data_IF_413740907034
#
_entry.id   IF_413740907034
#
_cell.length_a   1.000
_cell.length_b   1.000
_cell.length_c   1.000
_cell.angle_alpha   90.00
_cell.angle_beta   90.00
_cell.angle_gamma   90.00
#
_symmetry.space_group_name_H-M   'P 1'
#
loop_
_entity.id
_entity.type
_entity.pdbx_description
1 polymer ?
#
# COMPACT_ATOMS: atom_id res chain seq x y z
N UNK A 1 36.92 37.92 -59.41
CA UNK A 1 35.83 37.86 -58.24
C UNK A 1 34.39 36.96 -58.84
N UNK A 2 34.36 36.13 -57.70
CA UNK A 2 32.58 35.80 -58.06
C UNK A 2 32.69 34.42 -59.12
N UNK A 3 31.52 33.35 -58.66
CA UNK A 3 30.87 32.65 -57.25
C UNK A 3 30.98 31.13 -57.70
N UNK A 4 31.43 30.40 -57.02
CA UNK A 4 31.13 29.02 -57.00
C UNK A 4 29.92 29.02 -56.54
N UNK A 5 28.72 28.49 -57.15
CA UNK A 5 27.38 28.23 -57.03
C UNK A 5 27.55 26.34 -56.46
N UNK A 6 27.23 26.49 -54.81
CA UNK A 6 26.91 25.15 -54.43
C UNK A 6 25.20 24.55 -54.41
N UNK A 7 25.38 23.87 -55.69
CA UNK A 7 23.74 23.45 -55.42
C UNK A 7 23.83 22.06 -54.50
N UNK A 8 22.93 22.71 -53.45
CA UNK A 8 22.66 21.36 -52.31
C UNK A 8 21.79 20.45 -53.54
N UNK A 9 22.29 19.37 -52.63
CA UNK A 9 21.50 18.05 -53.26
C UNK A 9 19.93 17.77 -52.88
N UNK A 10 18.56 18.35 -53.44
CA UNK A 10 17.73 18.05 -52.53
C UNK A 10 17.00 16.77 -51.90
N UNK A 11 17.96 15.90 -52.74
CA UNK A 11 17.67 14.21 -52.25
C UNK A 11 17.72 13.71 -51.07
N UNK A 12 19.28 15.25 -50.11
CA UNK A 12 19.14 15.17 -48.70
C UNK A 12 18.08 15.70 -47.99
N UNK A 13 17.91 16.69 -47.93
CA UNK A 13 16.53 17.42 -47.55
C UNK A 13 14.81 15.95 -47.55
N UNK A 14 14.77 15.56 -48.16
CA UNK A 14 13.99 14.86 -48.65
C UNK A 14 13.86 13.68 -48.20
N UNK A 15 15.02 13.21 -47.94
CA UNK A 15 15.45 11.87 -46.95
C UNK A 15 15.33 12.03 -45.19
N UNK A 16 15.80 13.48 -44.95
CA UNK A 16 15.73 13.75 -43.37
C UNK A 16 13.95 14.09 -43.14
N UNK A 17 13.16 14.78 -44.21
CA UNK A 17 12.16 14.75 -43.54
C UNK A 17 11.35 13.21 -43.63
N UNK A 18 11.72 12.47 -44.69
CA UNK A 18 11.13 10.98 -44.39
C UNK A 18 11.55 10.27 -43.12
N UNK A 19 12.29 10.58 -42.54
CA UNK A 19 13.07 9.75 -41.16
C UNK A 19 12.65 10.59 -40.21
N UNK A 20 12.12 12.20 -40.21
CA UNK A 20 11.79 12.77 -38.79
C UNK A 20 10.10 12.54 -39.23
N UNK A 21 9.26 12.07 -40.44
CA UNK A 21 7.68 12.10 -40.49
C UNK A 21 7.59 10.76 -39.94
N UNK A 22 8.92 9.31 -39.75
CA UNK A 22 8.66 7.82 -39.66
C UNK A 22 8.70 8.30 -38.39
N UNK A 23 9.71 8.68 -37.50
CA UNK A 23 10.21 8.79 -35.84
C UNK A 23 8.88 9.78 -35.16
N UNK A 24 8.24 10.36 -36.17
CA UNK A 24 6.89 11.06 -35.25
C UNK A 24 5.75 9.98 -35.76
N UNK A 25 5.64 9.40 -36.62
CA UNK A 25 4.84 8.20 -37.03
C UNK A 25 5.01 7.16 -35.80
N UNK A 26 6.13 6.35 -35.87
CA UNK A 26 6.48 6.01 -34.68
C UNK A 26 5.85 6.13 -33.27
N UNK A 27 6.65 7.39 -32.78
CA UNK A 27 6.23 7.73 -31.47
C UNK A 27 4.37 8.06 -31.54
N UNK A 28 4.03 8.50 -32.84
CA UNK A 28 2.91 8.80 -32.68
C UNK A 28 2.04 7.27 -32.31
N UNK A 29 2.57 6.65 -33.30
CA UNK A 29 1.75 4.92 -32.98
C UNK A 29 2.00 4.16 -31.64
N UNK A 30 3.17 4.72 -30.94
CA UNK A 30 3.56 3.90 -29.82
C UNK A 30 2.92 4.82 -28.33
N UNK A 31 2.58 6.14 -28.77
CA UNK A 31 1.80 6.92 -27.68
C UNK A 31 0.39 6.56 -28.45
N UNK A 32 -0.24 6.37 -29.52
CA UNK A 32 -1.40 5.89 -29.82
C UNK A 32 -1.66 4.09 -29.49
N UNK A 33 -1.23 3.36 -29.44
CA UNK A 33 -0.74 2.68 -28.74
C UNK A 33 -0.82 2.08 -26.86
N UNK A 34 -0.15 3.11 -26.55
CA UNK A 34 -0.10 3.35 -24.95
C UNK A 34 -1.67 3.88 -24.70
N UNK A 35 -2.49 4.58 -25.10
CA UNK A 35 -3.59 5.48 -25.38
C UNK A 35 -4.45 4.42 -25.33
N UNK A 36 -4.13 3.28 -26.27
CA UNK A 36 -5.43 2.05 -25.96
C UNK A 36 -5.79 1.67 -24.55
N UNK A 37 -6.35 2.14 -23.63
CA UNK A 37 -7.04 1.65 -23.08
C UNK A 37 -8.16 0.66 -23.54
N UNK A 38 -7.80 -0.56 -23.42
CA UNK A 38 -8.51 -1.36 -24.79
C UNK A 38 -9.83 -1.57 -24.25
N UNK A 39 -10.66 -2.11 -24.65
CA UNK A 39 -11.81 -2.54 -24.84
C UNK A 39 -11.92 -3.50 -23.54
N UNK A 40 -10.55 -4.39 -23.90
CA UNK A 40 -10.47 -5.63 -22.93
C UNK A 40 -10.27 -5.04 -21.72
N UNK A 41 -9.61 -4.14 -21.40
CA UNK A 41 -9.44 -3.47 -19.94
C UNK A 41 -10.79 -3.40 -19.35
N UNK A 42 -11.87 -2.60 -20.16
CA UNK A 42 -13.02 -2.04 -20.19
C UNK A 42 -13.77 -3.26 -19.44
N UNK A 43 -14.31 -4.69 -20.55
CA UNK A 43 -14.74 -5.85 -19.82
C UNK A 43 -14.44 -6.49 -18.61
N UNK A 44 -13.05 -6.35 -18.40
CA UNK A 44 -12.65 -7.05 -17.42
C UNK A 44 -12.91 -6.20 -16.19
N UNK A 45 -12.84 -4.87 -16.01
CA UNK A 45 -13.58 -3.77 -15.17
C UNK A 45 -15.29 -4.26 -14.85
N UNK A 46 -15.94 -4.21 -16.47
CA UNK A 46 -16.95 -4.82 -16.44
C UNK A 46 -17.31 -6.10 -15.59
N UNK A 47 -16.48 -7.27 -15.50
CA UNK A 47 -17.04 -8.51 -15.17
C UNK A 47 -16.36 -8.38 -13.87
N UNK A 48 -16.16 -7.54 -13.03
CA UNK A 48 -15.76 -7.29 -11.79
C UNK A 48 -17.23 -6.57 -10.95
N UNK A 49 -18.03 -6.29 -11.59
CA UNK A 49 -19.48 -6.12 -11.34
C UNK A 49 -20.07 -6.86 -10.82
N UNK A 50 -20.58 -7.16 -9.26
CA UNK A 50 -21.38 -7.61 -8.73
C UNK A 50 -21.03 -7.77 -7.31
N UNK A 51 -21.18 -8.34 -6.25
CA UNK A 51 -20.64 -8.84 -5.31
C UNK A 51 -20.01 -10.45 -5.96
N UNK A 52 -18.93 -10.31 -6.06
CA UNK A 52 -18.29 -11.58 -6.44
C UNK A 52 -17.41 -11.80 -4.72
N UNK A 53 -17.99 -13.05 -4.67
CA UNK A 53 -17.87 -13.24 -3.51
C UNK A 53 -15.42 -13.14 -3.24
N UNK A 54 -15.23 -13.02 -2.29
CA UNK A 54 -13.43 -12.81 -2.14
C UNK A 54 -12.61 -14.33 -2.37
N UNK A 55 -13.24 -14.96 -2.89
CA UNK A 55 -12.92 -16.54 -3.01
C UNK A 55 -13.48 -16.88 -4.02
N UNK A 56 -14.15 -16.62 -5.42
CA UNK A 56 -14.64 -16.51 -6.17
C UNK A 56 -13.73 -17.07 -6.86
N UNK A 57 -13.19 -18.28 -7.95
CA UNK A 57 -12.09 -18.97 -8.77
C UNK A 57 -11.38 -17.57 -10.22
N UNK A 58 -12.70 -16.81 -10.43
CA UNK A 58 -12.36 -15.68 -11.33
C UNK A 58 -11.75 -14.89 -10.74
N UNK A 59 -12.56 -13.99 -9.53
CA UNK A 59 -11.91 -13.25 -9.23
C UNK A 59 -10.25 -13.45 -8.66
N UNK A 60 -9.89 -14.55 -8.19
CA UNK A 60 -8.79 -15.10 -7.47
C UNK A 60 -7.45 -15.00 -9.00
N UNK A 61 -8.25 -15.47 -10.15
CA UNK A 61 -7.53 -15.47 -11.36
C UNK A 61 -7.26 -14.14 -11.82
N UNK A 62 -8.27 -12.78 -12.21
CA UNK A 62 -8.01 -11.81 -12.31
C UNK A 62 -7.27 -11.27 -11.56
N UNK A 63 -7.25 -11.08 -10.51
CA UNK A 63 -6.32 -10.58 -9.44
C UNK A 63 -5.31 -10.68 -9.48
N UNK A 64 -4.55 -12.06 -9.81
CA UNK A 64 -3.30 -12.40 -9.99
C UNK A 64 -2.88 -11.74 -11.52
N UNK A 65 -3.64 -12.21 -12.42
CA UNK A 65 -3.01 -11.79 -13.78
C UNK A 65 -2.98 -10.36 -14.20
N UNK A 66 -4.06 -9.51 -13.37
CA UNK A 66 -4.24 -8.29 -14.15
C UNK A 66 -3.85 -7.38 -12.60
N UNK A 67 -3.98 -7.46 -12.12
CA UNK A 67 -3.77 -6.76 -10.86
C UNK A 67 -1.96 -6.84 -10.28
N UNK A 68 -1.92 -7.81 -10.35
CA UNK A 68 -0.41 -8.01 -9.02
C UNK A 68 0.70 -8.30 -10.15
N UNK A 69 1.47 -7.52 -9.79
CA UNK A 69 3.46 -7.78 -10.22
C UNK A 69 3.78 -8.84 -9.26
N UNK A 70 4.98 -9.58 -10.17
CA UNK A 70 5.56 -10.85 -9.11
C UNK A 70 7.13 -10.19 -8.50
N UNK A 71 7.60 -10.31 -7.69
CA UNK A 71 8.57 -10.02 -6.97
C UNK A 71 10.04 -9.47 -7.95
N UNK A 72 10.65 -8.60 -7.89
CA UNK A 72 11.64 -8.15 -8.72
C UNK A 72 12.75 -8.99 -9.32
N UNK A 73 12.95 -9.64 -10.44
CA UNK A 73 14.27 -10.54 -10.28
C UNK A 73 15.74 -9.40 -10.03
N UNK A 74 15.96 -8.44 -10.48
CA UNK A 74 16.36 -7.34 -10.80
C UNK A 74 17.05 -6.65 -9.37
N UNK A 75 18.60 -6.56 -9.14
CA UNK A 75 18.79 -6.07 -7.99
C UNK A 75 17.63 -4.57 -7.49
N UNK A 76 18.07 -4.81 -5.81
CA UNK A 76 17.49 -3.58 -5.34
C UNK A 76 18.03 -2.12 -5.75
N UNK A 77 17.01 -1.55 -5.66
CA UNK A 77 16.87 -0.29 -6.15
C UNK A 77 16.23 0.77 -5.29
N UNK A 78 17.30 0.94 -3.91
CA UNK A 78 16.85 1.55 -2.84
C UNK A 78 17.99 2.99 -2.77
N UNK A 79 17.06 3.63 -2.07
CA UNK A 79 18.03 4.74 -1.96
C UNK A 79 18.50 5.06 -0.57
N UNK A 80 18.37 4.20 0.47
CA UNK A 80 18.95 3.80 1.52
C UNK A 80 19.55 2.65 1.52
N UNK A 81 20.64 2.28 0.84
CA UNK A 81 21.14 1.01 0.52
C UNK A 81 21.79 -0.05 1.93
N UNK A 82 21.28 0.52 3.44
CA UNK A 82 21.43 0.01 4.75
C UNK A 82 20.36 0.04 5.17
N UNK A 83 18.79 0.21 4.56
CA UNK A 83 17.59 -0.26 5.17
C UNK A 83 17.97 0.56 6.84
N UNK A 84 18.35 1.63 7.17
CA UNK A 84 18.38 2.45 8.34
C UNK A 84 17.61 3.13 9.09
N UNK A 85 16.06 2.68 8.02
CA UNK A 85 14.94 3.53 8.31
C UNK A 85 14.89 4.94 8.27
N UNK A 86 13.61 5.34 8.55
CA UNK A 86 13.15 6.92 8.97
C UNK A 86 13.20 7.01 10.37
N UNK A 87 13.52 7.88 11.17
CA UNK A 87 13.47 7.91 12.70
C UNK A 87 12.32 8.92 12.69
N UNK A 88 11.14 8.99 12.22
CA UNK A 88 10.36 10.09 12.72
C UNK A 88 9.02 9.52 12.41
N UNK A 89 7.91 10.23 12.95
CA UNK A 89 6.48 9.39 12.77
C UNK A 89 6.36 7.92 13.39
N UNK A 90 5.42 7.48 12.98
CA UNK A 90 5.07 6.13 13.87
C UNK A 90 6.12 5.01 12.97
N UNK A 91 7.32 5.37 12.78
CA UNK A 91 7.73 4.21 11.89
C UNK A 91 9.01 3.81 12.98
N UNK A 92 9.66 4.44 14.07
CA UNK A 92 10.28 3.81 15.08
C UNK A 92 9.43 3.08 16.33
N UNK A 93 8.33 3.25 16.54
CA UNK A 93 7.09 2.39 17.57
C UNK A 93 6.89 1.43 16.15
N UNK A 94 6.44 1.40 15.55
CA UNK A 94 6.38 -0.15 14.60
C UNK A 94 7.36 -1.23 14.43
N UNK A 95 8.57 -0.69 13.84
CA UNK A 95 10.08 -1.23 13.53
C UNK A 95 10.68 -1.73 15.02
N UNK A 96 10.33 -0.67 15.94
CA UNK A 96 10.79 -1.77 16.95
C UNK A 96 9.86 -2.92 17.77
N UNK A 97 8.86 -2.79 17.67
CA UNK A 97 7.90 -4.08 18.29
C UNK A 97 8.07 -5.38 16.91
N UNK A 98 8.51 -4.93 15.85
CA UNK A 98 8.51 -5.40 14.37
C UNK A 98 9.72 -6.33 14.64
N UNK A 99 10.47 -5.67 14.75
CA UNK A 99 12.26 -6.06 15.06
C UNK A 99 12.32 -6.68 16.53
N UNK A 100 11.18 -6.67 17.67
CA UNK A 100 11.39 -7.24 19.01
C UNK A 100 10.73 -8.64 18.45
N UNK A 101 9.75 -9.07 17.87
CA UNK A 101 9.04 -9.87 17.62
C UNK A 101 9.93 -10.84 16.73
N UNK A 102 9.74 -10.33 15.80
CA UNK A 102 10.38 -11.03 14.73
C UNK A 102 12.09 -10.93 14.07
N UNK A 103 12.87 -10.89 15.17
CA UNK A 103 14.18 -10.83 15.12
C UNK A 103 14.92 -12.08 14.73
N UNK A 104 14.85 -12.94 15.21
CA UNK A 104 14.87 -14.36 15.84
C UNK A 104 13.56 -15.38 14.71
N UNK A 105 13.43 -14.27 13.42
CA UNK A 105 12.22 -15.58 12.73
C UNK A 105 12.70 -14.98 11.05
N UNK A 106 12.36 -15.80 10.10
CA UNK A 106 13.21 -15.51 9.06
C UNK A 106 12.11 -16.56 7.69
N UNK A 107 11.74 -15.79 6.54
CA UNK A 107 11.24 -16.97 5.90
C UNK A 107 9.83 -17.01 6.26
N UNK A 108 9.07 -15.68 6.63
CA UNK A 108 7.77 -15.01 6.66
C UNK A 108 7.02 -14.13 5.82
N UNK A 109 5.92 -14.25 6.01
CA UNK A 109 4.96 -13.75 4.89
C UNK A 109 4.38 -12.96 5.48
N UNK A 110 4.59 -11.19 4.53
CA UNK A 110 4.04 -10.10 5.38
C UNK A 110 2.87 -8.97 4.34
N UNK A 111 1.82 -8.60 4.67
CA UNK A 111 1.42 -7.73 3.71
C UNK A 111 1.36 -6.24 4.11
N UNK A 112 1.41 -5.43 3.13
CA UNK A 112 1.87 -3.81 3.63
C UNK A 112 0.72 -3.22 2.92
N UNK A 113 -0.08 -2.58 3.20
CA UNK A 113 -1.29 -1.45 2.89
C UNK A 113 -1.24 -0.11 2.97
N UNK A 114 -0.99 0.78 2.16
CA UNK A 114 -0.44 1.69 2.32
C UNK A 114 1.08 1.91 2.00
N UNK A 115 1.97 1.04 1.39
CA UNK A 115 3.07 0.90 1.02
C UNK A 115 4.44 2.20 0.63
N UNK A 116 3.44 2.96 -0.07
CA UNK A 116 3.76 4.32 -0.46
C UNK A 116 4.60 4.24 -1.37
N UNK A 117 6.27 4.82 -1.60
CA UNK A 117 7.31 4.61 -2.60
C UNK A 117 7.60 3.13 -2.28
N UNK A 118 7.55 2.34 -1.31
CA UNK A 118 8.32 0.99 -1.00
C UNK A 118 9.38 0.89 -0.39
N UNK A 119 9.81 2.42 0.08
CA UNK A 119 10.51 2.22 0.89
C UNK A 119 10.60 3.52 2.09
N UNK A 120 10.50 4.51 1.65
CA UNK A 120 10.21 5.62 2.62
C UNK A 120 9.16 5.20 3.80
N UNK A 121 9.56 5.05 5.22
CA UNK A 121 8.75 4.55 6.54
C UNK A 121 8.18 3.36 5.76
N UNK A 122 8.46 2.26 4.82
CA UNK A 122 8.25 0.84 5.48
C UNK A 122 8.19 0.23 6.50
N UNK A 123 7.04 -0.47 6.65
CA UNK A 123 7.25 -0.99 7.56
C UNK A 123 7.51 -2.72 7.51
N UNK A 124 8.12 -2.96 6.12
CA UNK A 124 7.76 -4.57 5.91
C UNK A 124 9.72 -4.28 4.98
N UNK A 125 10.09 -3.30 4.74
CA UNK A 125 11.20 -3.49 3.87
C UNK A 125 12.47 -4.15 4.98
N UNK A 126 12.58 -4.34 6.18
CA UNK A 126 13.48 -4.85 6.84
C UNK A 126 13.43 -6.26 6.96
N UNK A 127 11.94 -6.75 7.51
CA UNK A 127 11.90 -8.46 7.04
C UNK A 127 12.15 -8.65 5.39
N UNK A 128 11.95 -8.10 4.59
CA UNK A 128 12.30 -8.62 3.21
C UNK A 128 14.04 -8.86 2.90
N UNK A 129 14.56 -7.73 3.33
CA UNK A 129 15.73 -7.13 2.82
C UNK A 129 16.80 -8.09 4.13
N UNK A 130 16.46 -8.63 5.22
CA UNK A 130 17.11 -8.69 6.28
C UNK A 130 16.88 -10.34 6.87
N UNK A 131 15.43 -10.58 6.93
CA UNK A 131 15.25 -11.81 7.46
C UNK A 131 14.72 -12.54 6.05
N UNK A 132 15.06 -12.39 4.85
CA UNK A 132 14.19 -13.55 4.01
C UNK A 132 13.03 -13.62 3.72
N UNK A 133 11.94 -12.84 4.31
CA UNK A 133 10.63 -12.62 4.42
C UNK A 133 9.97 -12.22 2.96
N UNK A 134 9.29 -13.11 2.42
CA UNK A 134 8.69 -12.66 1.15
C UNK A 134 7.11 -11.75 1.50
N UNK A 135 6.75 -11.15 0.99
CA UNK A 135 5.11 -10.52 0.87
C UNK A 135 4.23 -9.99 -0.13
N UNK A 136 3.12 -8.80 -0.54
CA UNK A 136 2.79 -8.24 -0.89
C UNK A 136 2.78 -6.54 -0.51
N UNK A 137 2.98 -5.38 -1.57
CA UNK A 137 2.92 -4.65 -0.85
C UNK A 137 2.02 -3.67 -1.90
N UNK A 138 0.72 -2.85 -1.16
CA UNK A 138 -0.36 -2.58 -2.00
C UNK A 138 -0.48 -0.99 -1.90
N UNK A 139 -0.34 -0.38 -3.04
CA UNK A 139 -0.19 1.30 -3.18
C UNK A 139 -1.15 1.40 -4.05
N UNK A 140 -2.10 2.22 -3.81
CA UNK A 140 -3.60 2.96 -4.80
C UNK A 140 -3.42 4.11 -5.81
N UNK A 141 -2.25 4.52 -4.89
CA UNK A 141 -1.52 6.38 -5.58
C UNK A 141 -0.75 5.62 -7.16
N UNK A 142 -1.47 5.94 -7.85
CA UNK A 142 -0.92 5.16 -8.95
C UNK A 142 0.70 6.26 -9.09
N UNK A 143 0.99 7.36 -8.62
CA UNK A 143 2.47 7.86 -8.50
C UNK A 143 3.38 7.49 -7.77
N UNK A 144 2.66 7.18 -6.45
CA UNK A 144 3.72 6.50 -5.61
C UNK A 144 3.53 5.07 -5.89
N UNK A 145 2.86 4.47 -6.53
CA UNK A 145 3.13 3.07 -7.21
C UNK A 145 4.14 2.78 -8.03
N UNK A 146 4.23 3.97 -9.10
CA UNK A 146 5.17 4.19 -9.96
C UNK A 146 6.25 4.11 -9.22
N UNK A 147 6.74 5.05 -8.64
CA UNK A 147 8.34 5.25 -7.22
C UNK A 147 8.01 3.62 -6.71
N UNK A 148 7.15 2.99 -6.12
CA UNK A 148 7.17 1.61 -5.72
C UNK A 148 7.74 0.57 -6.40
N UNK A 149 7.67 0.64 -7.72
CA UNK A 149 7.79 -0.12 -8.89
C UNK A 149 9.18 0.08 -9.15
N UNK A 150 10.32 1.60 -8.63
CA UNK A 150 11.38 1.53 -9.38
C UNK A 150 12.26 1.04 -8.44
N UNK A 151 11.84 0.82 -7.32
CA UNK A 151 12.31 -0.14 -5.94
C UNK A 151 12.94 -1.28 -5.93
N UNK A 152 12.15 -1.90 -7.10
CA UNK A 152 12.61 -3.31 -7.04
C UNK A 152 12.83 -3.87 -6.08
N UNK A 153 11.80 -3.96 -5.18
CA UNK A 153 11.34 -4.68 -4.11
C UNK A 153 10.96 -6.53 -4.38
N UNK A 154 11.28 -7.36 -3.23
CA UNK A 154 11.41 -8.73 -3.55
C UNK A 154 10.11 -9.67 -3.07
N UNK A 155 9.20 -8.39 -3.35
CA UNK A 155 7.94 -8.62 -2.90
C UNK A 155 6.35 -8.68 -4.10
N UNK A 156 5.35 -9.28 -4.40
CA UNK A 156 3.75 -9.01 -5.09
C UNK A 156 4.24 -7.51 -4.74
N UNK A 157 3.32 -6.73 -5.66
CA UNK A 157 3.48 -5.44 -5.75
C UNK A 157 2.03 -5.25 -6.38
N UNK A 158 0.94 -4.23 -6.19
CA UNK A 158 -0.18 -4.26 -6.76
C UNK A 158 -0.71 -2.80 -6.70
N UNK A 159 -1.47 -2.32 -7.84
CA UNK A 159 -1.80 -0.30 -7.70
C UNK A 159 -3.91 -1.01 -7.08
N UNK A 160 -3.52 -1.19 -6.68
CA UNK A 160 -4.74 -1.44 -5.91
C UNK A 160 -5.42 -1.23 -4.86
N UNK A 161 -6.23 -0.65 -3.83
CA UNK A 161 -6.67 -0.51 -2.40
C UNK A 161 -7.29 -2.09 -1.87
N UNK A 162 -7.25 -2.13 -0.42
CA UNK A 162 -8.37 -3.52 0.29
C UNK A 162 -9.47 -2.62 -0.06
N UNK A 163 -10.52 -3.28 0.16
CA UNK A 163 -11.83 -3.57 0.32
C UNK A 163 -12.36 -3.86 1.57
N UNK A 164 -13.15 -3.17 2.31
CA UNK A 164 -14.04 -3.17 3.40
C UNK A 164 -14.95 -4.04 3.36
N UNK A 165 -15.22 -4.39 2.53
CA UNK A 165 -15.90 -5.66 1.78
C UNK A 165 -15.88 -6.91 1.35
N UNK A 166 -16.59 -7.75 1.45
CA UNK A 166 -15.88 -9.39 0.99
C UNK A 166 -16.32 -9.19 -0.33
N UNK A 167 -16.67 -8.35 -1.13
CA UNK A 167 -16.24 -8.15 -2.57
C UNK A 167 -15.41 -7.38 -3.18
N UNK A 168 -14.97 -7.26 -4.39
CA UNK A 168 -13.98 -6.95 -5.17
C UNK A 168 -15.62 -5.17 -5.89
N UNK A 169 -14.75 -3.82 -5.65
CA UNK A 169 -15.37 -3.02 -5.81
C UNK A 169 -14.06 -1.77 -6.68
N UNK A 170 -14.70 -1.20 -7.40
CA UNK A 170 -14.58 0.17 -7.93
C UNK A 170 -14.69 1.18 -7.38
N UNK A 171 -13.83 2.07 -6.90
CA UNK A 171 -14.04 3.36 -5.43
C UNK A 171 -13.09 4.31 -6.23
N UNK A 172 -13.75 5.75 -5.72
CA UNK A 172 -13.30 6.92 -6.03
C UNK A 172 -12.29 7.15 -4.81
N UNK A 173 -10.80 7.36 -5.17
CA UNK A 173 -9.82 7.99 -4.25
C UNK A 173 -9.19 9.67 -4.30
N UNK A 174 -9.68 10.27 -3.46
CA UNK A 174 -8.77 11.64 -3.50
C UNK A 174 -7.51 11.60 -3.06
N UNK A 175 -6.31 12.01 -4.11
CA UNK A 175 -5.21 12.75 -3.58
C UNK A 175 -5.13 13.74 -3.61
N UNK A 176 -3.96 14.34 -2.49
CA UNK A 176 -3.63 15.74 -2.08
C UNK A 176 -2.58 16.22 -2.69
N UNK A 177 -2.13 17.23 -3.34
CA UNK A 177 -1.09 17.08 -4.13
C UNK A 177 -0.06 18.76 -3.61
N UNK A 178 -0.28 19.10 -2.37
CA UNK A 178 -0.28 20.81 -1.51
C UNK A 178 1.79 20.76 -1.65
N UNK A 179 1.72 21.29 -2.63
CA UNK A 179 2.93 21.86 -2.78
C UNK A 179 3.44 22.98 -1.59
N UNK A 180 3.34 22.50 -0.11
CA UNK A 180 3.77 22.75 0.73
C UNK A 180 5.24 23.37 0.42
N UNK A 181 5.79 24.86 0.39
CA UNK A 181 6.80 25.26 0.14
C UNK A 181 7.31 24.62 1.48
N UNK A 182 9.07 24.08 1.09
CA UNK A 182 9.77 23.45 2.34
C UNK A 182 9.92 21.79 2.51
N UNK A 183 8.76 20.96 2.35
CA UNK A 183 9.22 19.39 1.96
C UNK A 183 10.07 18.96 0.70
N UNK A 184 11.42 18.61 1.05
CA UNK A 184 11.88 17.97 0.06
C UNK A 184 11.47 16.72 -1.03
N UNK A 185 10.45 16.48 -0.50
CA UNK A 185 9.82 15.02 -0.85
C UNK A 185 8.04 15.40 -1.56
N UNK A 186 8.32 15.55 -2.68
CA UNK A 186 6.28 16.03 -3.26
C UNK A 186 5.62 14.66 -3.19
N UNK A 187 6.11 13.53 -2.66
CA UNK A 187 5.36 11.92 -3.36
C UNK A 187 4.85 11.96 -1.55
N UNK A 188 5.59 11.99 -0.65
CA UNK A 188 5.00 12.51 0.51
C UNK A 188 3.38 12.84 0.96
N UNK A 189 3.32 13.75 0.57
CA UNK A 189 2.27 14.62 0.59
C UNK A 189 1.03 13.55 0.03
N UNK A 190 1.33 12.82 -0.96
CA UNK A 190 0.52 11.34 -1.38
C UNK A 190 0.26 10.40 -0.24
N UNK A 191 0.82 10.04 0.33
CA UNK A 191 0.66 9.37 2.25
C UNK A 191 -0.67 9.78 2.33
N UNK A 192 -1.30 10.92 1.69
CA UNK A 192 -2.94 11.20 2.39
C UNK A 192 -3.86 11.06 1.13
N UNK A 193 -3.47 9.62 0.70
CA UNK A 193 -4.67 9.26 -0.57
C UNK A 193 -5.15 8.33 -0.20
N UNK A 194 -6.93 9.19 0.40
CA UNK A 194 -7.91 7.97 0.88
C UNK A 194 -9.25 7.68 0.12
N UNK A 195 -9.76 6.40 0.46
CA UNK A 195 -11.16 6.36 -0.37
C UNK A 195 -12.09 7.52 0.24
N UNK A 196 -12.67 7.94 -0.50
CA UNK A 196 -13.94 8.84 -1.17
C UNK A 196 -15.53 8.02 -0.06
N UNK A 197 -15.83 8.06 0.95
CA UNK A 197 -16.88 7.63 1.65
C UNK A 197 -17.68 8.61 1.88
N UNK A 198 -19.06 8.47 2.46
CA UNK A 198 -19.79 9.81 2.89
C UNK A 198 -19.30 10.41 4.18
N UNK A 199 -18.17 9.20 5.14
CA UNK A 199 -17.94 9.71 5.99
C UNK A 199 -16.74 10.80 5.54
N UNK A 200 -15.37 10.34 4.94
CA UNK A 200 -14.44 11.05 4.66
C UNK A 200 -15.09 11.68 4.13
N UNK A 201 -16.08 12.19 3.09
CA UNK A 201 -16.42 13.74 1.98
C UNK A 201 -16.75 14.70 2.87
N UNK A 202 -17.33 14.25 4.38
CA UNK A 202 -18.22 15.29 5.45
C UNK A 202 -17.21 16.06 6.00
N UNK A 203 -15.80 15.53 6.53
CA UNK A 203 -14.96 16.51 6.89
C UNK A 203 -13.97 17.43 5.91
N UNK A 204 -14.60 17.65 4.43
CA UNK A 204 -13.89 17.96 3.28
C UNK A 204 -14.15 19.55 3.08
N UNK A 205 -15.31 19.89 4.11
CA UNK A 205 -15.84 21.53 3.33
C UNK A 205 -15.46 22.51 4.34
N UNK A 206 -14.21 22.40 5.02
CA UNK A 206 -13.73 23.89 6.06
C UNK A 206 -12.17 24.15 5.82
N UNK A 207 -11.41 23.51 4.89
CA UNK A 207 -9.55 22.92 4.72
C UNK A 207 -9.01 23.32 3.13
N UNK A 208 -10.45 23.23 2.63
CA UNK A 208 -9.35 22.66 1.01
C UNK A 208 -9.29 24.13 0.17
N UNK A 209 -10.10 24.91 0.54
CA UNK A 209 -9.66 26.61 -0.40
C UNK A 209 -7.91 26.60 -0.80
N UNK A 210 -7.22 25.90 -0.64
CA UNK A 210 -5.76 26.36 -1.27
C UNK A 210 -5.34 24.62 -1.31
N UNK A 211 -6.29 23.56 -1.35
CA UNK A 211 -5.46 22.28 -1.99
C UNK A 211 -5.93 21.90 -3.16
N UNK A 212 -4.78 21.20 -4.09
CA UNK A 212 -4.78 20.47 -5.29
C UNK A 212 -4.80 19.28 -5.21
N UNK A 213 -6.24 18.45 -5.75
CA UNK A 213 -6.68 17.50 -5.23
C UNK A 213 -7.09 16.51 -6.49
N UNK A 214 -6.32 15.51 -6.95
CA UNK A 214 -7.00 14.63 -8.05
C UNK A 214 -7.86 13.81 -7.44
N UNK A 215 -8.29 13.69 -8.03
CA UNK A 215 -9.82 11.95 -8.18
C UNK A 215 -9.28 10.72 -8.86
N UNK A 216 -9.30 9.54 -8.53
CA UNK A 216 -8.86 8.56 -9.56
C UNK A 216 -9.87 7.36 -9.20
N UNK A 217 -10.25 6.53 -9.99
CA UNK A 217 -11.12 5.09 -10.04
C UNK A 217 -10.12 4.07 -9.80
N UNK A 218 -9.80 3.71 -8.74
CA UNK A 218 -9.20 2.17 -8.34
C UNK A 218 -10.24 1.40 -7.81
N UNK A 219 -9.34 0.16 -8.50
CA UNK A 219 -9.97 -1.21 -8.19
C UNK A 219 -9.51 -2.05 -6.68
N UNK A 220 -10.65 -1.97 -5.84
CA UNK A 220 -10.36 -2.84 -4.80
C UNK A 220 -10.62 -4.07 -4.76
N UNK A 221 -9.89 -5.27 -3.50
CA UNK A 221 -10.25 -6.15 -3.76
C UNK A 221 -10.29 -6.55 -1.90
N UNK A 222 -10.93 -7.35 -1.49
CA UNK A 222 -11.04 -7.83 -0.07
C UNK A 222 -9.41 -8.57 0.22
N UNK A 223 -9.20 -7.83 1.38
CA UNK A 223 -7.69 -9.07 1.66
C UNK A 223 -7.43 -10.55 1.11
N UNK A 224 -8.15 -11.01 2.23
CA UNK A 224 -8.43 -12.36 1.72
C UNK A 224 -8.08 -12.97 0.39
N UNK A 225 -8.83 -12.09 -0.73
CA UNK A 225 -8.63 -12.74 -2.26
C UNK A 225 -6.86 -12.43 -2.49
N UNK A 226 -6.35 -11.67 -1.93
CA UNK A 226 -4.91 -11.43 -2.27
C UNK A 226 -3.91 -12.69 -2.13
N UNK A 227 -4.09 -12.73 -0.44
CA UNK A 227 -3.88 -13.89 0.10
C UNK A 227 -4.07 -15.64 -0.52
N UNK A 228 -5.50 -15.46 -0.96
CA UNK A 228 -5.83 -16.70 -1.45
C UNK A 228 -5.29 -17.21 -3.01
N UNK A 229 -5.20 -15.94 -3.50
CA UNK A 229 -4.47 -16.05 -4.78
C UNK A 229 -2.95 -16.10 -5.22
N UNK A 230 -2.54 -16.00 -3.92
CA UNK A 230 -0.87 -16.56 -3.53
C UNK A 230 -0.74 -17.64 -2.90
N UNK A 231 -1.91 -18.64 -2.68
CA UNK A 231 -1.61 -19.49 -1.96
C UNK A 231 -1.43 -19.64 -0.25
N UNK A 232 -1.51 -18.31 0.59
CA UNK A 232 -1.44 -17.74 1.53
C UNK A 232 -2.42 -17.96 2.38
N UNK A 233 -2.18 -18.56 3.57
CA UNK A 233 -3.59 -18.36 4.64
C UNK A 233 -2.66 -18.58 5.94
N UNK A 234 -1.73 -18.38 6.25
CA UNK A 234 -1.01 -17.81 7.11
C UNK A 234 -0.36 -16.55 7.34
N UNK A 235 -0.68 -15.39 7.57
CA UNK A 235 -0.12 -14.39 7.52
C UNK A 235 1.06 -13.89 8.58
N UNK A 236 2.53 -13.71 8.91
CA UNK A 236 2.91 -13.08 9.60
C UNK A 236 2.86 -12.04 10.48
N UNK A 237 3.12 -10.95 9.39
CA UNK A 237 2.79 -9.86 9.27
C UNK A 237 1.90 -8.95 8.31
N UNK A 238 1.13 -8.30 8.97
CA UNK A 238 0.01 -7.24 8.35
C UNK A 238 0.26 -5.80 8.54
N UNK A 239 0.47 -5.02 8.40
CA UNK A 239 1.07 -3.36 7.88
C UNK A 239 -0.21 -3.17 7.68
N UNK A 240 -1.39 -2.28 8.12
CA UNK A 240 -2.27 -1.59 7.77
C UNK A 240 -2.80 -0.28 7.72
N UNK A 241 -2.74 0.32 6.58
CA UNK A 241 -2.51 1.87 6.76
C UNK A 241 -3.00 2.36 5.54
N UNK A 242 -4.33 2.59 5.65
CA UNK A 242 -5.69 2.98 4.55
C UNK A 242 -6.00 3.94 4.54
N UNK A 243 -5.68 4.95 5.73
CA UNK A 243 -6.38 6.12 5.76
C UNK A 243 -8.31 6.20 6.14
N UNK A 244 -8.64 5.25 6.53
CA UNK A 244 -9.52 5.32 7.72
C UNK A 244 -10.38 4.08 7.21
N UNK A 245 -10.53 2.98 6.58
CA UNK A 245 -11.05 1.87 6.51
C UNK A 245 -10.47 0.21 7.29
N UNK A 246 -9.70 0.71 7.77
CA UNK A 246 -8.86 -0.53 8.65
C UNK A 246 -9.88 -1.12 9.57
N UNK A 247 -11.11 -1.06 10.22
CA UNK A 247 -11.79 -1.66 10.81
C UNK A 247 -12.42 -2.46 10.13
N UNK A 248 -13.32 -1.90 8.72
CA UNK A 248 -14.26 -2.63 7.91
C UNK A 248 -13.24 -3.70 7.50
N UNK A 249 -12.26 -3.29 7.26
CA UNK A 249 -11.00 -4.32 6.72
C UNK A 249 -10.86 -5.84 7.64
N UNK A 250 -10.36 -5.53 8.48
CA UNK A 250 -10.51 -6.50 9.64
C UNK A 250 -11.84 -7.41 9.92
N UNK A 251 -12.95 -6.52 10.11
CA UNK A 251 -13.78 -7.13 9.85
C UNK A 251 -13.92 -8.49 8.60
N UNK A 252 -13.76 -8.38 7.64
CA UNK A 252 -13.83 -8.83 6.52
C UNK A 252 -13.01 -10.02 6.90
N UNK A 253 -11.85 -9.75 7.32
CA UNK A 253 -10.68 -10.82 7.57
C UNK A 253 -11.25 -12.55 8.42
N UNK A 254 -11.61 -11.76 9.47
CA UNK A 254 -12.39 -12.13 10.42
C UNK A 254 -13.44 -13.04 10.23
N UNK A 255 -14.38 -12.56 9.72
CA UNK A 255 -15.45 -13.00 9.17
C UNK A 255 -15.14 -14.24 8.48
N UNK A 256 -14.42 -13.93 7.47
CA UNK A 256 -13.87 -15.00 6.31
C UNK A 256 -13.46 -16.58 6.95
N UNK A 257 -12.35 -16.22 8.33
CA UNK A 257 -12.10 -17.58 8.83
C UNK A 257 -11.31 -17.77 8.28
N UNK A 258 -10.58 -17.49 6.94
CA UNK A 258 -9.45 -18.38 6.26
C UNK A 258 -8.22 -17.70 6.45
N UNK A 259 -8.22 -17.00 6.65
CA UNK A 259 -6.57 -16.26 6.98
C UNK A 259 -6.49 -16.18 8.54
N UNK A 260 -5.36 -17.14 9.15
CA UNK A 260 -4.55 -16.51 10.30
C UNK A 260 -3.39 -15.55 10.14
N UNK A 261 -3.76 -14.41 11.21
CA UNK A 261 -3.21 -13.31 11.05
C UNK A 261 -2.26 -13.48 12.31
N UNK A 262 -0.64 -13.15 12.52
CA UNK A 262 0.18 -13.23 13.92
C UNK A 262 0.40 -12.57 14.71
N UNK A 263 0.64 -11.17 13.85
CA UNK A 263 0.70 -10.20 14.36
C UNK A 263 0.43 -9.09 13.29
N UNK A 264 -0.36 -7.70 14.00
CA UNK A 264 -1.21 -7.02 13.11
C UNK A 264 -0.77 -5.81 13.77
N UNK A 265 -0.36 -4.44 13.01
CA UNK A 265 0.30 -3.20 13.25
C UNK A 265 -1.20 -2.40 12.17
N UNK A 266 -1.96 -1.71 13.08
CA UNK A 266 -2.51 -0.92 12.55
C UNK A 266 -2.92 0.70 12.58
N UNK A 267 -3.35 1.19 11.63
CA UNK A 267 -3.85 3.40 12.06
C UNK A 267 -5.19 2.86 11.86
N UNK A 268 -5.42 3.21 13.10
CA UNK A 268 -7.00 3.46 13.07
C UNK A 268 -7.51 4.23 14.18
N UNK A 269 -8.07 5.63 13.83
CA UNK A 269 -8.58 6.70 13.89
C UNK A 269 -9.95 6.39 15.06
N UNK A 270 -10.06 6.91 16.17
CA UNK A 270 -11.07 6.52 17.31
C UNK A 270 -12.35 7.71 16.51
N UNK A 271 -13.31 7.01 16.47
CA UNK A 271 -14.73 8.20 15.70
C UNK A 271 -15.25 9.16 17.17
N UNK A 272 -14.82 10.46 16.91
CA UNK A 272 -15.48 11.32 17.67
C UNK A 272 -14.37 11.53 18.97
N UNK A 273 -14.35 12.37 19.76
CA UNK A 273 -13.29 13.20 20.21
C UNK A 273 -11.48 12.83 20.25
N UNK A 274 -10.63 13.66 20.45
CA UNK A 274 -9.05 13.94 20.36
C UNK A 274 -8.73 12.80 20.90
N UNK A 275 -9.06 11.72 21.17
CA UNK A 275 -8.38 10.46 22.12
C UNK A 275 -7.37 8.92 20.95
N UNK A 276 -6.30 9.28 21.69
CA UNK A 276 -5.39 8.58 20.97
C UNK A 276 -5.58 6.94 20.99
N UNK A 277 -6.73 6.21 21.69
CA UNK A 277 -6.95 5.21 21.77
C UNK A 277 -8.77 5.17 21.97
N UNK A 278 -9.14 4.15 21.14
CA UNK A 278 -10.36 3.36 20.87
C UNK A 278 -10.39 2.08 21.64
N UNK A 279 -11.31 2.30 22.67
CA UNK A 279 -11.35 1.26 23.14
C UNK A 279 -12.48 0.23 23.07
N UNK A 280 -13.64 0.48 22.15
CA UNK A 280 -14.26 -0.18 21.18
C UNK A 280 -13.50 -1.22 20.14
N UNK A 281 -12.46 -0.48 19.39
CA UNK A 281 -12.08 -0.81 18.48
C UNK A 281 -10.76 -1.71 19.27
N UNK A 282 -10.22 -1.73 20.42
CA UNK A 282 -9.22 -2.30 21.42
C UNK A 282 -9.81 -3.68 21.39
N UNK A 283 -11.24 -3.42 22.09
CA UNK A 283 -12.01 -4.43 23.06
C UNK A 283 -12.72 -5.57 21.50
N UNK A 284 -13.39 -4.78 20.23
CA UNK A 284 -13.27 -6.03 19.08
C UNK A 284 -12.22 -6.70 18.69
N UNK A 285 -11.20 -6.19 18.61
CA UNK A 285 -9.51 -6.75 18.47
C UNK A 285 -9.65 -7.76 19.53
N UNK A 286 -9.86 -7.44 20.95
CA UNK A 286 -9.58 -8.79 21.69
C UNK A 286 -10.81 -9.77 22.12
N UNK A 287 -11.73 -9.86 21.36
CA UNK A 287 -12.66 -10.33 21.12
C UNK A 287 -12.78 -11.53 19.71
N UNK A 288 -12.11 -10.86 18.82
CA UNK A 288 -11.31 -11.57 17.65
C UNK A 288 -10.13 -12.33 17.96
N UNK A 289 -9.45 -11.82 19.41
CA UNK A 289 -8.40 -13.86 19.22
C UNK A 289 -7.41 -12.39 19.46
N UNK A 290 -7.47 -11.33 19.53
CA UNK A 290 -5.78 -11.02 20.19
C UNK A 290 -5.66 -10.26 21.19
N UNK A 291 -4.02 -10.37 21.31
CA UNK A 291 -3.58 -9.50 22.71
C UNK A 291 -3.32 -7.81 21.74
N UNK A 292 -3.58 -7.06 22.54
CA UNK A 292 -3.22 -5.48 22.52
C UNK A 292 -2.35 -5.67 23.39
N UNK A 293 -0.79 -5.19 22.54
CA UNK A 293 0.50 -4.48 22.75
C UNK A 293 0.48 -3.69 23.28
N UNK A 294 0.45 -2.29 22.58
CA UNK A 294 0.87 -1.07 22.71
C UNK A 294 0.12 -0.36 21.33
N UNK A 295 -0.02 1.13 21.35
CA UNK A 295 -0.16 1.72 20.56
C UNK A 295 0.84 3.62 21.05
N UNK A 296 0.99 4.18 19.45
CA UNK A 296 1.77 5.00 19.34
C UNK A 296 0.95 6.28 19.76
N UNK A 297 1.33 7.94 19.74
CA UNK A 297 1.37 8.69 19.59
C UNK A 297 -0.02 9.15 17.97
N UNK A 298 -0.01 8.41 17.50
CA UNK A 298 -0.30 8.35 15.73
C UNK A 298 -1.33 7.07 15.33
N UNK A 299 -3.08 7.41 15.91
CA UNK A 299 -3.25 5.77 16.65
C UNK A 299 -2.86 4.29 15.43
N UNK A 300 -1.58 3.87 15.97
CA UNK A 300 -1.35 2.88 15.36
C UNK A 300 -1.01 1.70 16.55
N UNK A 301 -1.56 0.86 16.24
CA UNK A 301 -1.95 -0.16 17.87
C UNK A 301 -1.60 -1.36 16.93
N UNK A 302 -0.59 -2.07 17.93
CA UNK A 302 0.03 -3.65 17.62
C UNK A 302 -0.89 -4.45 18.25
N UNK A 303 -0.80 -5.75 17.38
CA UNK A 303 -1.55 -6.81 18.39
C UNK A 303 -0.86 -8.37 17.96
N UNK A 304 -0.92 -8.90 18.04
CA UNK A 304 -0.63 -10.34 18.35
C UNK A 304 -1.74 -11.57 18.46
N UNK A 305 -1.90 -12.42 17.56
CA UNK A 305 -2.87 -13.28 17.76
C UNK A 305 -2.53 -13.65 19.31
N UNK A 306 -3.82 -14.68 19.94
CA UNK A 306 -3.13 -15.08 21.45
C UNK A 306 -2.90 -16.24 21.23
N UNK A 307 -2.96 -17.42 19.68
CA UNK A 307 -3.03 -18.82 19.63
C UNK A 307 -1.52 -18.86 19.26
N UNK A 308 -0.91 -17.47 18.74
CA UNK A 308 0.40 -17.27 18.83
C UNK A 308 1.25 -17.39 19.82
N UNK A 309 1.40 -18.85 20.60
CA UNK A 309 2.26 -19.16 21.82
C UNK A 309 3.31 -18.01 22.07
N UNK A 310 4.32 -17.95 20.64
CA UNK A 310 6.07 -17.60 20.82
C UNK A 310 5.44 -15.77 20.94
N UNK A 311 5.00 -15.64 19.90
CA UNK A 311 4.98 -14.17 19.94
C UNK A 311 4.00 -13.48 21.60
N UNK A 312 3.00 -14.03 21.88
CA UNK A 312 2.42 -14.09 22.64
C UNK A 312 3.35 -13.93 23.98
N UNK A 313 4.21 -14.73 24.18
CA UNK A 313 5.09 -15.13 25.41
C UNK A 313 6.02 -13.61 25.35
N UNK A 314 6.60 -13.45 24.21
CA UNK A 314 7.23 -12.22 23.84
C UNK A 314 6.59 -10.77 24.61
N UNK A 315 5.42 -10.92 24.10
CA UNK A 315 4.50 -9.94 24.39
C UNK A 315 4.51 -9.79 26.13
N UNK A 316 4.46 -10.88 26.64
CA UNK A 316 3.88 -10.81 27.73
C UNK A 316 6.21 -10.52 28.78
N UNK A 317 6.72 -11.50 27.84
CA UNK A 317 7.82 -10.72 29.30
C UNK A 317 8.63 -9.20 28.56
N UNK A 318 8.05 -8.72 27.81
CA UNK A 318 8.16 -7.08 27.13
C UNK A 318 7.54 -5.87 28.46
N UNK A 319 6.43 -6.42 28.30
CA UNK A 319 5.60 -6.42 29.67
C UNK A 319 6.01 -6.56 31.11
N UNK A 320 7.08 -7.33 31.66
CA UNK A 320 7.69 -7.95 32.72
C UNK A 320 8.58 -7.21 32.70
N UNK A 321 9.40 -6.82 32.07
CA UNK A 321 10.51 -5.97 32.50
C UNK A 321 10.10 -4.43 32.04
N UNK A 322 9.04 -3.97 32.40
CA UNK A 322 8.13 -2.69 32.86
C UNK A 322 8.72 -1.66 31.62
N UNK A 323 8.92 -2.04 30.35
CA UNK A 323 8.72 -1.62 29.55
C UNK A 323 7.68 -0.83 29.66
N UNK A 324 7.45 1.00 29.42
CA UNK A 324 6.30 1.82 29.28
C UNK A 324 5.71 1.49 27.98
N UNK A 325 4.28 1.34 28.21
CA UNK A 325 3.69 1.42 27.26
C UNK A 325 3.30 2.44 26.83
N UNK A 326 2.80 3.20 25.61
CA UNK A 326 3.14 4.78 25.13
C UNK A 326 1.79 4.39 25.31
N UNK A 327 0.59 4.16 25.31
CA UNK A 327 -0.85 4.00 25.27
C UNK A 327 -1.22 2.97 26.82
N UNK A 328 -1.40 3.57 27.81
CA UNK A 328 -2.13 3.08 29.12
C UNK A 328 -3.31 2.53 29.17
N UNK A 329 -3.29 1.20 29.67
CA UNK A 329 -5.04 1.00 29.25
C UNK A 329 -6.16 0.62 30.69
N UNK A 330 -5.23 2.02 31.86
CA UNK A 330 -5.62 1.56 33.28
C UNK A 330 -7.52 2.00 32.95
N UNK A 331 -7.67 2.84 32.02
CA UNK A 331 -8.64 3.65 32.01
C UNK A 331 -10.01 2.22 31.27
N UNK A 332 -9.33 0.93 31.15
CA UNK A 332 -10.39 -0.10 30.53
C UNK A 332 -10.53 -1.42 31.01
N UNK A 333 -10.36 -1.36 32.28
CA UNK A 333 -10.95 -2.20 33.47
C UNK A 333 -12.01 -1.99 34.20
#
# INVERSE_FOLDING_TARGET
MKFISKQTPLVSVFCCWTFIFFVCLVVFINSFLKSKWTIKDSCKRGSLKGPLEYDDPYVLNILQENFMTPPSTLPYNLSDPKVSGFKRFSWPFIHNYVKYFFQDQTHGFFMEAGALDGEFISNTLWLEYYKNWSGILLEPDANTFKHLTWKRRKSWIANTCISATNYPKETLFASQFNVVKGLPFPWLYRANTFEITSNTARGFDFSTWSRRIAYSGIQCFPLTSYLLALNVTTLDFLSLDTQGNEWGILKTVFDAGKIKVRAIVVEHYPTGEMNILDPEFVNYMKNSGYYYVDCDSEPNYFFILKEDKILLEKARIYERKGHKKYCNTTFME
#
